data_IF_463600148012
#
_entry.id   IF_463600148012
#
_cell.length_a   1.000
_cell.length_b   1.000
_cell.length_c   1.000
_cell.angle_alpha   90.00
_cell.angle_beta   90.00
_cell.angle_gamma   90.00
#
_symmetry.space_group_name_H-M   'P 1'
#
loop_
_entity.id
_entity.type
_entity.pdbx_description
1 polymer ?
#
# COMPACT_ATOMS: atom_id res chain seq x y z
N UNK A 1 59.57 -25.16 29.00
CA UNK A 1 59.70 -23.76 29.42
C UNK A 1 58.68 -22.66 28.86
N UNK A 2 58.09 -21.86 30.15
CA UNK A 2 58.08 -21.44 31.25
C UNK A 2 56.78 -21.34 31.41
N UNK A 3 55.55 -22.28 32.31
CA UNK A 3 55.10 -21.52 33.21
C UNK A 3 53.94 -20.62 33.15
N UNK A 4 52.71 -20.34 33.50
CA UNK A 4 52.44 -19.28 33.72
C UNK A 4 52.24 -19.25 35.73
N UNK A 5 51.72 -17.95 35.88
CA UNK A 5 50.45 -17.88 36.25
C UNK A 5 49.98 -16.48 36.49
N UNK A 6 48.21 -16.31 36.94
CA UNK A 6 47.49 -15.94 38.17
C UNK A 6 47.54 -14.28 38.20
N UNK A 7 46.26 -13.85 38.36
CA UNK A 7 45.50 -12.79 39.26
C UNK A 7 43.98 -13.07 38.79
N UNK A 8 42.77 -13.78 39.45
CA UNK A 8 42.04 -13.39 40.38
C UNK A 8 41.66 -11.73 40.17
N UNK A 9 40.52 -11.23 40.58
CA UNK A 9 40.10 -10.76 40.89
C UNK A 9 38.22 -10.86 40.90
N UNK A 10 37.78 -11.69 41.92
CA UNK A 10 36.36 -11.08 42.23
C UNK A 10 36.08 -10.18 42.20
N UNK A 11 34.85 -9.37 41.64
CA UNK A 11 34.16 -8.49 42.16
C UNK A 11 32.32 -8.76 41.90
N UNK A 12 31.64 -9.02 42.81
CA UNK A 12 30.26 -9.10 43.08
C UNK A 12 29.82 -8.06 42.02
N UNK A 13 29.33 -8.43 41.07
CA UNK A 13 28.16 -6.96 41.11
C UNK A 13 26.77 -7.24 40.89
N UNK A 14 25.94 -6.13 41.89
CA UNK A 14 24.80 -7.03 42.74
C UNK A 14 24.05 -6.59 41.72
N UNK A 15 22.56 -7.80 41.25
CA UNK A 15 21.44 -7.67 41.44
C UNK A 15 21.01 -6.57 41.88
N UNK A 16 21.11 -5.30 41.09
CA UNK A 16 20.07 -4.00 42.33
C UNK A 16 18.55 -4.81 41.07
N UNK A 17 17.52 -5.22 42.23
CA UNK A 17 16.32 -5.19 41.64
C UNK A 17 15.86 -3.71 41.10
N UNK A 18 15.83 -3.62 39.81
CA UNK A 18 14.58 -2.63 39.77
C UNK A 18 13.18 -2.42 40.39
N UNK A 19 12.91 -1.59 41.17
CA UNK A 19 11.40 -1.70 41.46
C UNK A 19 10.35 -1.34 40.30
N UNK A 20 9.98 -2.43 39.76
CA UNK A 20 8.69 -2.58 39.04
C UNK A 20 7.80 -1.05 39.35
N UNK A 21 8.22 0.15 38.02
CA UNK A 21 7.42 1.25 38.36
C UNK A 21 5.71 0.38 38.62
N UNK A 22 5.00 0.78 39.89
CA UNK A 22 3.96 0.56 40.34
C UNK A 22 2.81 1.38 38.99
N UNK A 23 2.02 0.82 38.40
CA UNK A 23 1.14 1.31 37.50
C UNK A 23 0.26 1.80 38.83
N UNK A 24 0.04 2.98 38.99
CA UNK A 24 -1.48 3.07 39.84
C UNK A 24 -2.31 2.54 39.24
N UNK A 25 -3.28 1.40 40.09
CA UNK A 25 -3.98 0.60 40.18
C UNK A 25 -5.31 1.54 39.74
N UNK A 26 -6.39 1.76 38.96
CA UNK A 26 -7.63 2.16 38.82
C UNK A 26 -8.10 2.26 40.41
N UNK A 27 -8.38 3.01 41.00
CA UNK A 27 -9.37 2.34 42.33
C UNK A 27 -10.23 1.41 41.60
N UNK A 28 -10.36 -0.11 42.27
CA UNK A 28 -11.35 -0.65 41.73
C UNK A 28 -12.92 -0.26 43.04
N UNK A 29 -13.33 0.22 42.16
CA UNK A 29 -14.94 0.73 42.82
C UNK A 29 -15.83 -0.38 43.34
N UNK A 30 -15.66 -0.87 44.52
CA UNK A 30 -16.62 -1.92 45.16
C UNK A 30 -18.33 -1.65 45.70
N UNK A 31 -18.44 -0.21 44.94
CA UNK A 31 -19.69 -0.31 45.43
C UNK A 31 -20.68 -0.16 44.37
N UNK A 32 -22.16 0.12 44.49
CA UNK A 32 -23.09 -0.01 43.66
C UNK A 32 -22.74 1.14 42.79
N UNK A 33 -22.95 1.08 41.55
CA UNK A 33 -22.72 2.30 40.42
C UNK A 33 -24.21 2.33 39.83
N UNK A 34 -24.02 3.72 39.55
CA UNK A 34 -25.45 4.30 38.40
C UNK A 34 -24.25 4.33 36.82
N UNK A 35 -25.47 4.12 36.16
CA UNK A 35 -24.99 4.80 34.81
C UNK A 35 -26.18 6.19 34.31
N UNK A 36 -25.24 7.05 33.50
CA UNK A 36 -26.26 8.14 32.13
C UNK A 36 -25.91 8.15 31.35
N UNK A 37 -26.79 8.18 30.76
CA UNK A 37 -27.06 8.03 29.33
C UNK A 37 -28.10 8.52 29.01
N UNK A 38 -28.21 9.40 27.73
CA UNK A 38 -28.99 9.99 26.66
C UNK A 38 -30.42 9.52 26.40
N UNK A 39 -31.30 9.33 26.22
CA UNK A 39 -32.59 8.97 26.12
C UNK A 39 -32.88 9.58 24.42
N UNK A 40 -34.34 9.05 23.83
CA UNK A 40 -34.58 9.31 22.63
C UNK A 40 -34.98 10.91 22.62
N UNK A 41 -35.56 11.14 23.75
CA UNK A 41 -35.75 13.11 23.79
C UNK A 41 -34.59 13.91 24.36
N UNK A 42 -33.53 13.15 24.12
CA UNK A 42 -32.23 14.05 24.39
C UNK A 42 -32.38 14.33 25.92
N UNK A 43 -32.97 13.65 26.77
CA UNK A 43 -32.79 13.66 28.68
C UNK A 43 -31.72 12.74 29.25
N UNK A 44 -31.03 13.08 29.64
CA UNK A 44 -30.16 12.74 30.49
C UNK A 44 -31.27 12.11 31.46
N UNK A 45 -30.37 10.62 31.49
CA UNK A 45 -31.54 9.23 32.39
C UNK A 45 -30.11 8.85 33.64
N UNK A 46 -30.15 9.31 34.65
CA UNK A 46 -29.91 7.84 35.61
C UNK A 46 -30.58 6.80 36.44
N UNK A 47 -29.55 5.67 36.10
CA UNK A 47 -30.32 4.31 36.14
C UNK A 47 -29.26 3.18 36.37
N UNK A 48 -29.85 2.47 37.44
CA UNK A 48 -29.06 1.54 37.19
C UNK A 48 -28.61 0.33 36.07
N UNK A 49 -29.16 0.38 34.94
CA UNK A 49 -28.80 -0.13 34.16
C UNK A 49 -28.96 0.61 32.56
N UNK A 50 -28.26 0.79 31.94
CA UNK A 50 -28.16 1.52 30.52
C UNK A 50 -29.30 0.65 29.43
N UNK A 51 -30.43 0.63 29.00
CA UNK A 51 -30.77 -0.26 28.14
C UNK A 51 -29.86 -0.19 26.71
N UNK A 52 -30.26 -1.67 26.19
CA UNK A 52 -29.35 -1.91 25.01
C UNK A 52 -28.88 -0.60 24.32
N UNK A 53 -30.19 -0.31 23.63
CA UNK A 53 -30.41 0.55 22.79
C UNK A 53 -29.67 1.88 22.70
N UNK A 54 -29.22 2.31 23.85
CA UNK A 54 -28.68 3.53 23.95
C UNK A 54 -27.20 3.58 24.46
N UNK A 55 -26.76 2.07 24.61
CA UNK A 55 -25.04 1.77 24.70
C UNK A 55 -24.45 2.45 23.81
N UNK A 56 -25.22 2.48 22.22
CA UNK A 56 -24.52 2.42 21.37
C UNK A 56 -23.96 3.92 20.96
N UNK A 57 -24.84 5.19 21.94
CA UNK A 57 -24.76 6.96 22.00
C UNK A 57 -23.72 6.77 22.83
N UNK A 58 -23.09 6.12 23.84
CA UNK A 58 -21.95 5.98 25.04
C UNK A 58 -23.02 6.70 26.38
N UNK A 59 -21.74 6.58 27.42
CA UNK A 59 -22.82 6.44 28.71
C UNK A 59 -21.91 6.63 29.78
N UNK A 60 -22.22 7.26 30.90
CA UNK A 60 -21.38 7.64 32.17
C UNK A 60 -21.45 6.46 33.16
N UNK A 61 -20.84 6.01 34.04
CA UNK A 61 -20.81 5.22 34.86
C UNK A 61 -20.31 6.27 36.65
N UNK A 62 -20.83 6.21 37.55
CA UNK A 62 -20.82 7.45 38.34
C UNK A 62 -21.07 6.31 39.76
N UNK A 63 -20.57 6.68 40.58
CA UNK A 63 -20.73 6.59 42.10
C UNK A 63 -22.48 6.60 42.37
N UNK A 64 -23.19 6.24 43.81
CA UNK A 64 -24.76 6.81 43.77
C UNK A 64 -24.38 8.07 44.67
N UNK A 65 -23.64 8.67 44.59
CA UNK A 65 -23.21 10.36 45.13
C UNK A 65 -22.71 11.05 44.47
N UNK A 66 -22.63 10.36 42.92
CA UNK A 66 -22.81 11.39 41.18
C UNK A 66 -21.33 11.44 41.20
N UNK A 67 -20.06 10.98 41.73
CA UNK A 67 -18.59 11.07 41.32
C UNK A 67 -18.55 10.24 39.78
N UNK A 68 -17.97 10.95 38.74
CA UNK A 68 -17.94 10.06 37.84
C UNK A 68 -16.52 8.73 37.78
N UNK A 69 -17.02 7.61 38.03
CA UNK A 69 -16.20 6.77 37.61
C UNK A 69 -15.24 6.27 36.12
N UNK A 70 -16.04 6.00 34.94
CA UNK A 70 -16.09 6.26 33.77
C UNK A 70 -16.84 6.26 32.75
N UNK A 71 -16.44 7.07 31.43
CA UNK A 71 -16.63 7.42 30.54
C UNK A 71 -16.66 6.64 29.34
N UNK A 72 -17.83 5.87 29.17
CA UNK A 72 -18.21 5.00 27.32
C UNK A 72 -17.98 5.65 26.69
N UNK A 73 -17.56 5.93 25.35
CA UNK A 73 -18.30 7.18 24.27
C UNK A 73 -19.09 6.15 23.75
N UNK A 74 -19.30 7.35 23.03
CA UNK A 74 -20.64 6.90 21.27
C UNK A 74 -19.46 6.31 20.75
N UNK A 75 -20.26 5.00 19.72
CA UNK A 75 -19.74 4.42 18.70
C UNK A 75 -19.74 5.16 17.63
N UNK A 76 -18.54 5.14 17.14
CA UNK A 76 -18.31 6.54 15.69
C UNK A 76 -19.27 6.37 15.10
N UNK A 77 -19.71 7.25 14.26
CA UNK A 77 -21.38 6.90 13.42
C UNK A 77 -20.60 7.56 12.14
N UNK A 78 -21.05 6.40 11.17
CA UNK A 78 -21.41 7.54 9.98
C UNK A 78 -19.64 8.36 9.07
N UNK A 79 -19.39 9.25 9.22
CA UNK A 79 -18.48 10.22 8.79
C UNK A 79 -17.31 9.84 9.75
N UNK A 80 -17.17 9.95 10.88
CA UNK A 80 -15.89 10.43 11.83
C UNK A 80 -15.51 8.66 11.81
N UNK A 81 -16.24 7.06 11.64
CA UNK A 81 -15.55 6.22 11.71
C UNK A 81 -14.57 6.08 10.34
N UNK A 82 -14.94 6.49 9.15
CA UNK A 82 -14.13 6.73 7.65
C UNK A 82 -13.53 7.18 8.13
N UNK A 83 -13.32 8.80 8.67
CA UNK A 83 -11.77 9.59 8.47
C UNK A 83 -11.16 8.83 9.71
N UNK A 84 -11.71 8.01 10.64
CA UNK A 84 -10.86 7.17 11.43
C UNK A 84 -10.14 6.56 10.95
N UNK A 85 -10.81 5.62 9.91
CA UNK A 85 -10.25 4.53 9.33
C UNK A 85 -9.50 4.73 8.18
N UNK A 86 -9.65 5.92 6.97
CA UNK A 86 -8.54 6.59 6.64
C UNK A 86 -7.47 7.45 7.57
N UNK A 87 -7.37 7.84 8.23
CA UNK A 87 -6.14 8.19 9.24
C UNK A 87 -5.58 6.98 9.42
N UNK A 88 -5.84 5.97 9.83
CA UNK A 88 -5.45 4.80 10.48
C UNK A 88 -4.76 3.94 8.89
N UNK A 89 -5.32 3.77 7.86
CA UNK A 89 -5.08 3.14 6.71
C UNK A 89 -4.05 3.82 5.91
N UNK A 90 -3.53 5.27 6.17
CA UNK A 90 -2.89 6.37 6.03
C UNK A 90 -1.47 5.92 6.92
N UNK A 91 -1.67 5.92 7.82
CA UNK A 91 -0.74 5.87 8.85
C UNK A 91 0.00 4.30 8.91
N UNK A 92 -1.22 3.49 8.92
CA UNK A 92 -0.14 2.04 7.94
C UNK A 92 0.25 2.12 6.53
N UNK A 93 0.03 2.84 5.74
CA UNK A 93 1.09 2.94 4.38
C UNK A 93 1.74 3.90 4.72
N UNK A 94 2.34 4.52 5.46
CA UNK A 94 3.17 5.18 5.06
C UNK A 94 4.32 4.45 6.20
N UNK A 95 3.93 3.59 7.17
CA UNK A 95 4.73 2.75 8.05
C UNK A 95 5.33 1.49 6.94
N UNK A 96 4.74 1.20 6.07
CA UNK A 96 4.70 -0.05 5.30
C UNK A 96 5.46 1.28 4.53
N UNK A 97 5.78 2.00 3.80
CA UNK A 97 6.43 2.65 3.00
C UNK A 97 7.81 2.99 3.41
N UNK A 98 8.41 3.71 4.84
CA UNK A 98 9.53 3.52 5.76
C UNK A 98 9.68 2.11 5.98
N UNK A 99 9.43 1.22 5.88
CA UNK A 99 9.72 -0.02 6.42
C UNK A 99 10.51 -0.69 5.07
N UNK A 100 9.97 -0.15 3.70
CA UNK A 100 10.41 -0.69 2.19
C UNK A 100 11.68 0.19 1.56
N UNK A 101 11.12 1.52 2.11
CA UNK A 101 13.02 1.83 1.56
C UNK A 101 13.22 2.75 3.05
N UNK A 102 14.83 3.14 2.85
CA UNK A 102 15.36 3.55 3.63
C UNK A 102 16.13 5.17 3.13
N UNK A 103 15.80 5.43 2.05
CA UNK A 103 15.96 6.84 1.63
C UNK A 103 15.16 7.07 0.23
N UNK A 104 14.57 8.05 -0.50
CA UNK A 104 14.35 8.36 -1.63
C UNK A 104 15.00 8.30 -2.91
N UNK A 105 17.09 8.12 -2.22
CA UNK A 105 17.56 7.38 -3.39
C UNK A 105 16.87 5.86 -3.91
N UNK A 106 16.70 5.08 -2.11
CA UNK A 106 16.34 3.76 -2.51
C UNK A 106 14.86 3.75 -3.50
N UNK A 107 14.24 4.50 -3.26
CA UNK A 107 12.69 4.42 -4.29
C UNK A 107 12.94 4.80 -5.81
N UNK A 108 14.30 5.91 -5.62
CA UNK A 108 14.88 6.19 -7.01
C UNK A 108 14.97 4.86 -8.07
N UNK A 109 16.16 4.14 -6.89
CA UNK A 109 16.55 2.97 -7.77
C UNK A 109 15.76 1.58 -7.88
N UNK A 110 14.43 1.70 -7.42
CA UNK A 110 13.79 0.45 -7.67
C UNK A 110 12.62 1.12 -8.56
N UNK A 111 12.67 2.22 -8.94
CA UNK A 111 12.12 3.01 -10.10
C UNK A 111 12.21 2.53 -11.34
N UNK A 112 14.27 2.80 -11.23
CA UNK A 112 14.64 2.49 -12.49
C UNK A 112 14.70 1.30 -12.63
N UNK A 113 14.48 0.32 -11.44
CA UNK A 113 15.11 -1.35 -11.97
C UNK A 113 13.76 -1.62 -12.31
N UNK A 114 12.58 -0.53 -12.00
CA UNK A 114 11.44 -1.37 -12.69
C UNK A 114 11.35 -1.03 -13.69
N UNK A 115 11.65 0.15 -14.54
CA UNK A 115 11.15 0.72 -15.62
C UNK A 115 12.50 -0.07 -16.61
N UNK A 116 13.51 -0.27 -15.98
CA UNK A 116 14.37 -0.80 -17.50
C UNK A 116 14.29 -2.21 -17.32
N UNK A 117 13.16 -2.76 -16.86
CA UNK A 117 12.32 -4.31 -17.09
C UNK A 117 11.54 -3.76 -18.16
N UNK A 118 10.32 -3.28 -18.18
CA UNK A 118 9.71 -2.49 -19.36
C UNK A 118 9.73 -2.07 -20.51
N UNK A 119 11.06 -1.36 -20.18
CA UNK A 119 11.64 -0.46 -21.14
C UNK A 119 12.37 -1.89 -22.22
N UNK A 120 13.00 -2.44 -21.98
CA UNK A 120 13.76 -3.78 -22.13
C UNK A 120 12.23 -4.63 -23.25
N UNK A 121 11.21 -4.56 -22.33
CA UNK A 121 10.48 -5.31 -23.10
C UNK A 121 9.78 -4.67 -24.18
N UNK A 122 9.94 -3.13 -23.90
CA UNK A 122 9.40 -2.69 -25.29
C UNK A 122 10.50 -2.32 -26.38
N UNK A 123 11.75 -2.81 -26.03
CA UNK A 123 12.71 -2.24 -27.00
C UNK A 123 12.92 -3.72 -28.03
N UNK A 124 12.13 -4.98 -27.38
CA UNK A 124 12.20 -5.75 -27.84
C UNK A 124 10.96 -5.99 -28.76
N UNK A 125 10.05 -5.80 -28.48
CA UNK A 125 8.62 -5.69 -29.40
C UNK A 125 8.58 -4.28 -30.70
N UNK A 126 9.34 -3.59 -30.20
CA UNK A 126 9.88 -2.20 -31.44
C UNK A 126 10.66 -2.96 -32.28
N UNK A 127 11.48 -3.64 -32.10
CA UNK A 127 12.25 -4.97 -33.01
C UNK A 127 11.50 -5.85 -33.43
N UNK A 128 10.62 -6.23 -33.01
CA UNK A 128 10.19 -6.87 -33.54
C UNK A 128 9.24 -6.60 -35.03
N UNK A 129 8.04 -5.22 -34.41
CA UNK A 129 7.59 -4.44 -35.07
C UNK A 129 8.40 -4.22 -36.15
N UNK A 130 9.40 -3.51 -35.95
CA UNK A 130 10.30 -2.83 -37.64
C UNK A 130 10.77 -4.57 -38.53
N UNK A 131 10.84 -5.66 -37.89
CA UNK A 131 11.40 -6.57 -38.86
C UNK A 131 10.06 -7.39 -39.34
N UNK A 132 8.85 -6.87 -38.71
CA UNK A 132 7.35 -7.69 -39.38
C UNK A 132 7.26 -6.38 -40.29
N UNK A 133 7.42 -5.39 -40.05
CA UNK A 133 6.96 -4.33 -41.02
C UNK A 133 8.38 -4.52 -42.42
N UNK A 134 9.44 -4.80 -42.56
CA UNK A 134 10.00 -4.91 -43.48
C UNK A 134 10.04 -6.23 -44.35
N UNK A 135 9.38 -7.24 -43.84
CA UNK A 135 8.63 -8.19 -44.10
C UNK A 135 7.10 -8.27 -44.90
N UNK A 136 6.60 -7.36 -44.75
CA UNK A 136 5.36 -6.79 -45.26
C UNK A 136 5.83 -6.29 -46.63
N UNK A 137 6.68 -5.33 -46.20
CA UNK A 137 6.99 -5.02 -47.50
C UNK A 137 7.92 -5.58 -48.77
N UNK A 138 8.51 -6.69 -47.92
CA UNK A 138 8.86 -7.19 -49.36
C UNK A 138 7.93 -8.52 -49.94
N UNK A 139 7.02 -8.82 -49.15
CA UNK A 139 5.51 -9.47 -49.72
C UNK A 139 5.27 -8.77 -50.58
N UNK A 140 4.65 -7.42 -50.46
CA UNK A 140 4.00 -6.91 -51.01
C UNK A 140 4.85 -5.83 -52.25
N UNK A 141 5.96 -6.04 -52.62
CA UNK A 141 6.91 -5.47 -53.25
C UNK A 141 6.85 -7.21 -54.59
N UNK A 142 6.92 -8.29 -53.56
CA UNK A 142 6.63 -9.14 -54.70
C UNK A 142 5.11 -9.43 -55.37
N UNK A 143 4.45 -8.86 -54.72
CA UNK A 143 2.99 -9.30 -55.42
C UNK A 143 2.56 -7.77 -56.31
N UNK A 144 3.13 -6.78 -56.23
CA UNK A 144 3.47 -5.89 -56.86
C UNK A 144 4.23 -5.87 -57.83
N UNK A 145 5.58 -6.74 -57.84
CA UNK A 145 6.15 -7.33 -59.11
C UNK A 145 4.88 -8.45 -60.15
N UNK A 146 4.19 -9.35 -59.75
CA UNK A 146 3.06 -10.03 -60.33
C UNK A 146 2.43 -9.38 -60.85
N UNK A 147 1.43 -8.54 -60.23
CA UNK A 147 0.91 -7.80 -61.03
C UNK A 147 1.25 -6.90 -62.27
N UNK A 148 2.16 -6.21 -62.18
CA UNK A 148 3.03 -5.69 -62.60
C UNK A 148 3.18 -6.36 -64.31
N UNK A 149 3.61 -7.64 -63.94
CA UNK A 149 3.81 -8.74 -65.22
C UNK A 149 2.39 -9.36 -65.88
N UNK A 150 1.28 -8.66 -65.43
CA UNK A 150 0.00 -9.10 -65.94
C UNK A 150 -0.32 -10.20 -65.37
N UNK A 151 -0.13 -10.61 -64.53
CA UNK A 151 -0.34 -11.77 -63.70
C UNK A 151 -0.83 -11.73 -62.32
N UNK A 152 -2.52 -12.44 -61.93
CA UNK A 152 -2.69 -12.03 -60.90
C UNK A 152 -2.24 -12.98 -59.84
N UNK A 153 -2.25 -11.90 -58.21
CA UNK A 153 -1.35 -12.32 -57.38
C UNK A 153 -2.39 -13.64 -56.37
N UNK A 154 -1.38 -14.53 -56.34
CA UNK A 154 -1.81 -15.69 -55.38
C UNK A 154 -2.34 -15.59 -54.05
N UNK A 155 -3.65 -15.98 -53.80
CA UNK A 155 -4.44 -15.45 -52.85
C UNK A 155 -3.31 -16.01 -51.68
N UNK A 156 -2.58 -17.13 -51.64
CA UNK A 156 -1.79 -17.68 -49.94
C UNK A 156 -0.76 -16.05 -50.04
N UNK A 157 -0.25 -15.43 -51.02
CA UNK A 157 0.36 -13.88 -50.86
C UNK A 157 0.07 -13.06 -50.14
N UNK A 158 -1.99 -13.03 -50.32
CA UNK A 158 -2.60 -12.03 -49.66
C UNK A 158 -2.86 -12.38 -48.31
N UNK A 159 -3.15 -13.35 -48.27
CA UNK A 159 -3.26 -13.77 -47.15
C UNK A 159 -2.16 -13.28 -45.80
N UNK A 160 -0.95 -14.21 -46.60
CA UNK A 160 0.10 -13.80 -45.63
C UNK A 160 1.04 -12.43 -45.14
N UNK A 161 0.01 -11.24 -46.36
CA UNK A 161 0.29 -10.14 -45.51
C UNK A 161 -0.79 -9.64 -44.98
N UNK A 162 -1.83 -10.06 -45.17
CA UNK A 162 -2.93 -10.23 -44.15
C UNK A 162 -2.63 -10.61 -42.78
N UNK A 163 -1.82 -11.26 -42.50
CA UNK A 163 -1.48 -12.18 -41.08
C UNK A 163 -0.75 -11.34 -40.78
N UNK A 164 0.22 -11.08 -41.78
CA UNK A 164 1.58 -10.31 -41.12
C UNK A 164 1.15 -9.02 -40.69
N UNK A 165 0.30 -8.18 -41.12
CA UNK A 165 -0.39 -6.92 -40.37
C UNK A 165 -1.24 -7.19 -39.26
N UNK A 166 -1.96 -8.23 -39.13
CA UNK A 166 -2.54 -8.23 -37.82
C UNK A 166 -2.01 -8.81 -36.64
N UNK A 167 -0.87 -9.05 -36.89
CA UNK A 167 0.42 -9.15 -35.98
C UNK A 167 0.96 -8.11 -35.75
N UNK A 168 1.62 -7.01 -36.22
CA UNK A 168 2.01 -5.88 -35.72
C UNK A 168 1.26 -5.35 -35.48
N UNK A 169 -0.76 -5.27 -35.68
CA UNK A 169 -1.38 -4.79 -35.10
C UNK A 169 -1.35 -5.35 -33.35
N UNK A 170 -1.51 -6.63 -32.94
CA UNK A 170 -1.02 -7.36 -31.86
C UNK A 170 -0.20 -6.77 -31.19
N UNK A 171 1.02 -6.18 -31.59
CA UNK A 171 2.16 -5.97 -31.15
C UNK A 171 2.10 -4.49 -30.69
N UNK A 172 1.62 -3.77 -31.73
CA UNK A 172 1.63 -2.10 -31.60
C UNK A 172 0.45 -2.06 -30.07
N UNK A 173 -0.47 -2.75 -30.01
CA UNK A 173 -1.39 -2.96 -29.00
C UNK A 173 -0.71 -2.99 -27.87
N UNK A 174 0.35 -4.15 -27.70
CA UNK A 174 1.12 -4.49 -26.55
C UNK A 174 1.75 -3.72 -26.36
N UNK A 175 2.18 -3.01 -27.48
CA UNK A 175 3.23 -1.99 -26.90
C UNK A 175 2.85 -0.88 -26.46
N UNK A 176 1.78 -0.52 -26.63
CA UNK A 176 0.98 0.87 -26.04
C UNK A 176 0.37 0.65 -24.81
N UNK A 177 0.04 -0.55 -23.83
CA UNK A 177 -0.13 -0.71 -22.94
C UNK A 177 1.13 -0.56 -21.96
N UNK A 178 2.10 -1.34 -22.64
CA UNK A 178 3.23 -1.47 -21.66
C UNK A 178 3.90 0.32 -21.52
N UNK A 179 3.75 0.86 -22.93
CA UNK A 179 4.32 2.24 -22.31
C UNK A 179 3.07 3.20 -21.18
N UNK A 180 2.36 3.06 -21.26
CA UNK A 180 0.75 2.74 -20.54
C UNK A 180 1.61 2.43 -18.63
N UNK A 181 1.65 1.80 -19.22
CA UNK A 181 2.89 1.13 -17.70
C UNK A 181 3.93 1.80 -17.14
N UNK A 182 4.38 1.73 -18.11
CA UNK A 182 5.92 2.57 -17.61
C UNK A 182 5.39 4.11 -17.36
N UNK A 183 4.39 4.66 -18.18
CA UNK A 183 4.06 6.20 -16.88
C UNK A 183 3.20 5.84 -15.71
N UNK A 184 2.46 4.36 -15.04
CA UNK A 184 1.96 4.37 -14.39
C UNK A 184 2.99 4.54 -13.10
N UNK A 185 3.75 3.50 -13.25
CA UNK A 185 5.19 3.16 -12.73
C UNK A 185 5.60 4.21 -12.41
N UNK A 186 5.64 5.17 -13.38
CA UNK A 186 6.32 6.67 -13.06
C UNK A 186 5.60 7.05 -11.90
N UNK A 187 4.29 7.55 -12.11
CA UNK A 187 3.31 8.33 -11.00
C UNK A 187 3.47 7.99 -9.85
N UNK A 188 3.79 6.19 -9.91
CA UNK A 188 3.59 5.40 -8.49
C UNK A 188 4.74 5.82 -7.77
N UNK A 189 6.05 5.85 -8.13
CA UNK A 189 6.89 6.04 -7.79
C UNK A 189 7.06 7.57 -7.07
N UNK A 190 7.02 8.49 -8.07
CA UNK A 190 7.18 10.13 -7.54
C UNK A 190 6.17 10.04 -6.48
N UNK A 191 4.86 9.73 -6.40
CA UNK A 191 3.97 9.83 -5.11
C UNK A 191 4.61 8.92 -3.86
N UNK A 192 5.12 8.11 -4.30
CA UNK A 192 5.68 7.33 -2.97
C UNK A 192 7.10 8.08 -2.35
N UNK A 193 7.93 8.78 -3.63
CA UNK A 193 9.41 9.98 -3.24
C UNK A 193 8.56 11.08 -2.43
N UNK A 194 7.27 11.69 -2.76
CA UNK A 194 7.26 13.16 -2.21
C UNK A 194 6.48 12.26 -1.10
N UNK A 195 5.54 11.05 -0.87
CA UNK A 195 5.12 10.79 0.45
C UNK A 195 6.46 10.60 1.54
N UNK A 196 7.41 9.63 1.11
CA UNK A 196 8.35 9.48 2.11
C UNK A 196 9.31 10.47 2.34
N UNK A 197 9.20 11.83 1.69
CA UNK A 197 10.07 13.17 1.92
C UNK A 197 9.42 13.56 3.08
N UNK A 198 7.89 13.73 3.05
CA UNK A 198 6.70 14.42 3.80
C UNK A 198 6.91 13.87 5.21
N UNK A 199 7.03 12.62 5.08
CA UNK A 199 6.84 11.86 6.41
C UNK A 199 8.74 11.56 6.74
N UNK A 200 9.75 11.55 6.11
CA UNK A 200 11.24 11.38 6.63
C UNK A 200 11.36 13.49 7.16
N UNK A 201 10.71 14.22 6.93
CA UNK A 201 10.71 15.57 7.55
C UNK A 201 10.34 15.98 8.87
N UNK A 202 9.26 15.32 8.97
CA UNK A 202 8.77 15.36 10.15
C UNK A 202 9.11 14.16 11.65
#
# INVERSE_FOLDING_TARGET
>A
MKIAPIASALLCFACLALPCAQAKTADEYSGKVLYRYTDDKGIQVLDDLVPPRFVAKGYEVLTPTGRLLKVVPPQLTGKELREQQRREAQMEADRRLLKRYNSVADIESARSRKLAIVEQDMAIMRSNVSSLGRQIEQEEAAAARTQRNGREVAPELLQRIADLREEVKVLRERLSRREAEAVSINREFDQAAARYAEIAEN
#
